data_IF_113970907306
#
_entry.id   IF_113970907306
#
_cell.length_a   1.000
_cell.length_b   1.000
_cell.length_c   1.000
_cell.angle_alpha   90.00
_cell.angle_beta   90.00
_cell.angle_gamma   90.00
#
_symmetry.space_group_name_H-M   'P 1'
#
loop_
_entity.id
_entity.type
_entity.pdbx_description
1 polymer ?
#
# COMPACT_ATOMS: atom_id res chain seq x y z
N UNK A 1 20.91 8.37 -3.77
CA UNK A 1 19.61 8.16 -4.66
C UNK A 1 18.11 7.55 -3.96
N UNK A 2 17.24 8.27 -3.72
CA UNK A 2 15.62 7.50 -3.16
C UNK A 2 15.08 6.92 -4.25
N UNK A 3 14.45 5.95 -3.79
CA UNK A 3 13.21 5.79 -4.90
C UNK A 3 12.70 6.65 -5.76
N UNK A 4 12.01 7.61 -4.79
CA UNK A 4 11.42 8.93 -5.14
C UNK A 4 11.96 9.68 -6.01
N UNK A 5 13.25 9.92 -5.83
CA UNK A 5 13.97 10.92 -6.71
C UNK A 5 14.49 10.14 -7.94
N UNK A 6 14.96 8.93 -8.19
CA UNK A 6 14.99 8.25 -9.50
C UNK A 6 13.79 7.94 -10.35
N UNK A 7 12.40 8.24 -10.05
CA UNK A 7 11.53 7.97 -10.73
C UNK A 7 11.22 9.59 -11.32
N UNK A 8 11.25 10.08 -10.42
CA UNK A 8 11.01 11.87 -10.99
C UNK A 8 12.09 12.66 -11.98
N UNK A 9 13.40 11.90 -11.83
CA UNK A 9 14.06 11.72 -12.72
C UNK A 9 13.64 11.40 -14.26
N UNK A 10 12.97 10.56 -14.15
CA UNK A 10 12.47 9.19 -15.37
C UNK A 10 11.64 10.13 -16.23
N UNK A 11 10.62 10.56 -15.30
CA UNK A 11 9.71 11.10 -15.67
C UNK A 11 9.73 12.72 -16.40
N UNK A 12 10.58 13.20 -15.82
CA UNK A 12 11.46 14.75 -16.12
C UNK A 12 12.09 14.20 -17.59
N UNK A 13 12.89 13.47 -17.70
CA UNK A 13 13.59 12.73 -18.92
C UNK A 13 12.72 12.50 -20.16
N UNK A 14 10.95 12.10 -19.91
CA UNK A 14 10.15 11.81 -20.60
C UNK A 14 9.12 12.82 -20.99
N UNK A 15 9.38 14.05 -20.60
CA UNK A 15 9.03 15.30 -20.75
C UNK A 15 7.36 15.38 -19.67
N UNK A 16 7.29 14.64 -18.91
CA UNK A 16 5.69 14.57 -18.31
C UNK A 16 5.47 15.18 -16.77
N UNK A 17 6.68 15.41 -16.84
CA UNK A 17 6.65 16.91 -15.63
C UNK A 17 8.09 17.57 -16.25
N UNK A 18 8.15 18.47 -15.54
CA UNK A 18 9.09 19.42 -15.55
C UNK A 18 9.43 20.19 -14.15
N UNK A 19 10.69 21.03 -13.92
CA UNK A 19 11.19 21.51 -12.68
C UNK A 19 10.74 22.57 -13.07
N UNK A 20 9.91 23.25 -12.25
CA UNK A 20 9.19 24.58 -11.69
C UNK A 20 10.20 25.73 -10.74
N UNK A 21 10.21 24.83 -10.24
CA UNK A 21 11.28 25.46 -8.90
C UNK A 21 12.85 25.44 -8.92
N UNK A 22 13.70 26.26 -8.61
CA UNK A 22 15.11 24.97 -7.74
C UNK A 22 15.26 26.09 -6.21
N UNK A 23 14.95 25.24 -5.22
CA UNK A 23 15.11 25.81 -4.35
C UNK A 23 16.57 25.56 -3.69
N UNK A 24 16.66 26.08 -2.13
CA UNK A 24 18.46 25.74 -1.21
C UNK A 24 18.54 24.28 -1.25
N UNK A 25 20.11 24.17 -1.58
CA UNK A 25 20.26 22.64 -1.51
C UNK A 25 19.91 21.27 -2.55
N UNK A 26 19.84 21.89 -3.41
CA UNK A 26 19.38 21.33 -5.13
C UNK A 26 17.94 20.72 -4.57
N UNK A 27 16.98 21.00 -3.91
CA UNK A 27 15.62 21.33 -3.95
C UNK A 27 15.17 21.51 -5.48
N UNK A 28 14.46 20.50 -6.38
CA UNK A 28 13.73 20.77 -6.86
C UNK A 28 11.79 20.61 -7.09
N UNK A 29 11.23 21.70 -7.52
CA UNK A 29 9.46 21.32 -7.14
C UNK A 29 9.42 21.08 -8.60
N UNK A 30 8.78 20.01 -8.81
CA UNK A 30 8.16 19.37 -10.11
C UNK A 30 7.01 20.02 -10.17
N UNK A 31 6.56 20.44 -11.40
CA UNK A 31 5.26 20.69 -12.18
C UNK A 31 4.91 19.64 -13.27
N UNK A 32 3.72 19.30 -13.32
CA UNK A 32 3.00 17.91 -14.25
C UNK A 32 2.78 18.74 -15.94
N UNK A 33 3.62 18.38 -16.88
CA UNK A 33 3.33 19.22 -18.44
C UNK A 33 1.76 18.53 -18.61
N UNK A 34 1.26 19.04 -19.64
CA UNK A 34 -0.29 18.61 -19.95
C UNK A 34 -0.49 17.40 -20.65
N UNK A 35 1.19 16.75 -21.43
CA UNK A 35 1.81 15.40 -21.82
C UNK A 35 1.46 14.77 -20.64
N UNK A 36 1.98 15.18 -19.64
CA UNK A 36 1.81 14.21 -18.46
C UNK A 36 0.60 14.48 -17.72
N UNK A 37 -0.59 15.32 -18.06
CA UNK A 37 -1.72 15.21 -17.72
C UNK A 37 -2.39 14.16 -18.79
N UNK A 38 -2.11 14.10 -19.77
CA UNK A 38 -2.67 13.17 -21.02
C UNK A 38 -2.22 11.84 -20.24
N UNK A 39 -0.97 11.67 -20.26
CA UNK A 39 -0.63 10.16 -20.00
C UNK A 39 -1.33 9.53 -18.17
N UNK A 40 -1.42 10.72 -17.32
CA UNK A 40 -2.01 10.37 -16.20
C UNK A 40 -3.31 10.35 -16.27
N UNK A 41 -3.92 10.64 -17.58
CA UNK A 41 -5.58 10.12 -17.91
C UNK A 41 -6.02 9.02 -18.23
N UNK A 42 -4.69 8.57 -19.41
CA UNK A 42 -4.67 7.53 -19.70
C UNK A 42 -4.40 6.41 -18.70
N UNK A 43 -3.41 6.32 -18.29
CA UNK A 43 -3.13 5.45 -17.15
C UNK A 43 -4.41 5.38 -16.26
N UNK A 44 -4.87 6.28 -15.59
CA UNK A 44 -6.45 5.98 -14.60
C UNK A 44 -7.49 5.28 -15.44
N UNK A 45 -7.73 5.48 -16.85
CA UNK A 45 -8.90 4.62 -17.54
C UNK A 45 -8.57 3.81 -18.34
N UNK A 46 -7.44 3.62 -19.39
CA UNK A 46 -7.02 2.30 -20.10
C UNK A 46 -6.47 1.49 -20.03
N UNK A 47 -5.60 1.73 -18.55
CA UNK A 47 -4.28 0.51 -17.56
C UNK A 47 -4.65 -0.11 -16.97
N UNK A 48 -5.11 -1.68 -17.32
CA UNK A 48 -5.82 -2.30 -16.81
C UNK A 48 -4.93 -2.55 -14.96
N UNK A 49 -6.07 -2.53 -13.85
CA UNK A 49 -4.80 -3.53 -12.46
C UNK A 49 -4.41 -4.50 -12.90
N UNK A 50 -2.89 -4.52 -12.90
CA UNK A 50 -2.46 -5.84 -12.26
C UNK A 50 -2.79 -6.61 -11.53
N UNK A 51 -3.05 -7.34 -11.15
CA UNK A 51 -3.01 -8.70 -10.78
C UNK A 51 -1.67 -8.69 -9.27
N UNK A 52 -1.87 -8.47 -7.92
CA UNK A 52 -0.59 -8.38 -7.49
C UNK A 52 -0.34 -9.72 -6.78
N UNK A 53 0.87 -10.32 -7.01
CA UNK A 53 1.59 -11.35 -6.62
C UNK A 53 1.66 -11.61 -4.67
N UNK A 54 0.87 -12.08 -3.99
CA UNK A 54 0.95 -11.75 -2.82
C UNK A 54 1.89 -13.04 -2.19
N UNK A 55 2.67 -12.32 -1.30
CA UNK A 55 4.33 -12.99 -1.00
C UNK A 55 3.09 -13.96 0.41
N UNK A 56 2.69 -13.11 1.13
CA UNK A 56 1.84 -14.44 2.37
C UNK A 56 0.92 -15.34 2.04
N UNK A 57 0.09 -15.26 1.22
CA UNK A 57 -0.65 -16.23 0.73
C UNK A 57 0.46 -17.69 0.18
N UNK A 58 1.45 -17.00 -0.60
CA UNK A 58 2.60 -18.31 -1.05
C UNK A 58 3.01 -18.68 -0.23
N UNK A 59 3.54 -18.08 1.36
CA UNK A 59 3.99 -18.61 2.37
C UNK A 59 3.03 -19.68 3.26
N UNK A 60 1.89 -19.30 2.90
CA UNK A 60 1.09 -20.25 4.04
C UNK A 60 0.97 -21.35 3.21
N UNK A 61 0.57 -21.13 1.28
CA UNK A 61 0.66 -22.46 0.86
C UNK A 61 1.70 -23.59 1.25
N UNK A 62 3.40 -22.79 1.88
CA UNK A 62 4.12 -23.85 2.03
C UNK A 62 4.41 -24.04 3.58
N UNK A 63 3.47 -24.22 4.25
CA UNK A 63 3.65 -23.65 5.81
C UNK A 63 3.88 -25.33 6.47
N UNK A 64 3.44 -26.24 5.75
CA UNK A 64 3.95 -28.01 5.56
C UNK A 64 5.40 -28.05 5.79
N UNK A 65 6.42 -27.09 5.14
CA UNK A 65 7.73 -27.27 5.04
C UNK A 65 8.44 -26.84 6.67
N UNK A 66 7.85 -26.53 7.45
CA UNK A 66 7.71 -26.11 8.82
C UNK A 66 7.30 -26.61 9.83
N UNK A 67 7.41 -26.58 10.96
CA UNK A 67 6.90 -27.24 12.33
C UNK A 67 5.49 -26.50 12.71
N UNK A 68 4.30 -27.36 13.12
CA UNK A 68 3.18 -27.13 13.33
C UNK A 68 3.05 -25.71 14.31
N UNK A 69 4.06 -25.48 15.07
CA UNK A 69 4.45 -24.50 15.82
C UNK A 69 5.06 -22.85 15.17
N UNK A 70 5.86 -22.94 14.46
CA UNK A 70 6.33 -21.95 13.68
C UNK A 70 5.25 -21.76 12.65
N UNK A 71 4.39 -22.84 11.95
CA UNK A 71 3.01 -22.54 11.11
C UNK A 71 2.52 -21.42 11.83
N UNK A 72 2.02 -22.10 13.12
CA UNK A 72 0.92 -20.75 13.97
C UNK A 72 1.28 -19.35 14.89
N UNK A 73 2.70 -19.73 14.83
CA UNK A 73 3.69 -18.44 15.23
C UNK A 73 3.63 -17.45 14.13
N UNK A 74 3.56 -18.30 12.69
CA UNK A 74 4.09 -17.16 11.65
C UNK A 74 2.42 -16.85 11.26
N UNK A 75 1.08 -17.47 11.38
CA UNK A 75 -0.25 -16.72 11.35
C UNK A 75 -0.53 -15.87 12.64
N UNK A 76 0.15 -16.05 13.45
CA UNK A 76 0.06 -15.21 14.74
C UNK A 76 0.59 -13.61 14.56
N UNK A 77 1.87 -13.49 14.32
CA UNK A 77 2.26 -12.25 13.63
C UNK A 77 1.79 -11.74 12.68
N UNK A 78 1.07 -12.60 11.53
CA UNK A 78 0.30 -11.86 10.51
C UNK A 78 -0.87 -11.13 11.08
N UNK A 79 -1.39 -11.57 12.17
CA UNK A 79 -2.69 -10.78 13.02
C UNK A 79 -2.18 -9.87 13.96
N UNK A 80 -1.08 -10.25 14.36
CA UNK A 80 -0.23 -8.91 14.77
C UNK A 80 -0.45 -7.30 14.33
N UNK A 81 0.55 -7.90 13.48
CA UNK A 81 1.16 -6.93 12.10
C UNK A 81 -0.18 -6.20 11.68
N UNK A 82 -1.01 -6.79 11.22
CA UNK A 82 -2.51 -6.34 10.73
C UNK A 82 -3.24 -5.52 11.87
N UNK A 83 -3.22 -6.13 13.00
CA UNK A 83 -3.72 -4.87 14.33
C UNK A 83 -3.20 -3.86 14.48
N UNK A 84 -1.82 -3.68 14.46
CA UNK A 84 -1.04 -3.09 14.43
C UNK A 84 -1.22 -1.54 12.94
N UNK A 85 -1.02 -1.86 12.08
CA UNK A 85 -1.53 -1.51 10.71
C UNK A 85 -2.69 -1.10 10.89
N UNK A 86 -3.98 -1.14 11.42
CA UNK A 86 -4.71 -1.08 11.56
C UNK A 86 -4.65 0.08 12.76
N UNK A 87 -4.21 -0.06 13.82
CA UNK A 87 -4.75 0.96 14.60
C UNK A 87 -3.77 2.35 14.30
N UNK A 88 -2.58 1.92 13.21
CA UNK A 88 -2.05 3.31 12.90
C UNK A 88 -2.80 4.06 11.47
N UNK A 89 -3.41 3.55 10.96
CA UNK A 89 -4.17 3.99 10.13
C UNK A 89 -5.94 4.58 10.94
N UNK A 90 -6.06 3.68 11.75
CA UNK A 90 -6.85 4.82 12.45
C UNK A 90 -6.55 5.88 13.04
N UNK A 91 -5.13 6.16 13.96
CA UNK A 91 -4.91 7.26 14.24
C UNK A 91 -4.45 8.07 13.20
N UNK A 92 -4.24 7.79 11.88
CA UNK A 92 -3.77 8.61 10.76
C UNK A 92 -5.63 9.25 10.14
N UNK A 93 -6.64 8.30 10.21
CA UNK A 93 -7.72 9.16 9.88
C UNK A 93 -8.38 10.01 11.12
N UNK A 94 -7.89 9.82 12.20
CA UNK A 94 -8.49 10.90 13.52
C UNK A 94 -7.93 12.09 13.29
N UNK A 95 -6.77 12.21 13.30
CA UNK A 95 -5.65 13.36 12.62
C UNK A 95 -5.94 14.11 11.41
N UNK A 96 -6.24 13.53 10.38
CA UNK A 96 -6.77 13.68 9.27
C UNK A 96 -7.80 14.85 9.52
N UNK A 97 -7.75 16.35 9.22
CA UNK A 97 -8.92 17.04 9.20
C UNK A 97 -9.68 17.30 7.43
N UNK A 98 -10.49 16.12 7.79
CA UNK A 98 -11.29 15.79 6.27
C UNK A 98 -12.01 16.73 5.82
N UNK A 99 -12.10 17.30 4.51
CA UNK A 99 -12.90 18.35 4.36
C UNK A 99 -13.60 17.84 2.92
N UNK A 100 -14.55 18.48 2.24
CA UNK A 100 -15.51 18.13 1.32
C UNK A 100 -14.76 18.06 -0.03
N UNK A 101 -13.55 18.56 -0.38
CA UNK A 101 -12.77 18.60 -1.20
C UNK A 101 -12.39 17.63 -1.78
N UNK A 102 -12.09 17.24 -3.18
CA UNK A 102 -11.72 15.79 -3.78
C UNK A 102 -10.63 15.12 -3.39
N UNK A 103 -9.46 15.74 -2.97
CA UNK A 103 -8.55 15.25 -2.67
C UNK A 103 -8.86 14.26 -1.01
N UNK A 104 -9.87 15.57 0.14
CA UNK A 104 -9.82 14.68 1.11
C UNK A 104 -11.39 13.43 1.23
N UNK A 105 -11.82 13.60 -0.41
CA UNK A 105 -12.74 12.33 0.14
C UNK A 105 -12.01 11.30 -0.97
N UNK A 106 -11.29 11.78 -2.03
CA UNK A 106 -10.26 10.15 -1.97
C UNK A 106 -9.38 9.53 -1.61
N UNK A 107 -8.67 10.60 -0.86
CA UNK A 107 -7.96 10.29 0.42
C UNK A 107 -8.43 9.15 1.73
N UNK A 108 -9.88 9.98 1.59
CA UNK A 108 -10.79 8.99 2.94
C UNK A 108 -10.91 7.70 2.50
N UNK A 109 -11.39 7.42 1.36
CA UNK A 109 -11.61 6.43 0.64
C UNK A 109 -10.70 5.21 0.45
N UNK A 110 -9.72 5.98 0.00
CA UNK A 110 -7.90 5.03 0.12
C UNK A 110 -7.74 4.63 1.70
N UNK A 111 -7.59 5.18 2.24
CA UNK A 111 -7.73 5.27 4.32
C UNK A 111 -8.68 3.93 4.51
N UNK A 112 -9.68 4.17 3.94
CA UNK A 112 -10.96 3.07 4.71
C UNK A 112 -10.67 2.10 3.82
N UNK A 113 -10.35 1.73 2.64
CA UNK A 113 -10.11 0.81 2.11
C UNK A 113 -9.13 -0.03 2.87
N UNK A 114 -8.10 0.75 3.28
CA UNK A 114 -6.62 0.20 4.06
C UNK A 114 -7.49 -0.16 5.79
N UNK A 115 -7.89 0.38 6.33
CA UNK A 115 -8.61 -0.35 7.55
C UNK A 115 -9.49 -1.32 7.54
N UNK A 116 -10.11 -1.52 6.30
CA UNK A 116 -11.15 -2.51 5.91
C UNK A 116 -10.23 -4.09 5.57
N UNK A 117 -8.92 -3.69 4.98
CA UNK A 117 -7.71 -4.23 4.85
C UNK A 117 -7.18 -5.19 5.73
N UNK A 118 -6.90 -4.19 6.70
CA UNK A 118 -6.30 -5.06 7.87
C UNK A 118 -7.07 -5.77 8.58
N UNK A 119 -8.05 -5.01 8.93
CA UNK A 119 -9.62 -5.57 9.54
C UNK A 119 -9.87 -7.11 9.17
N UNK A 120 -9.71 -7.60 7.89
CA UNK A 120 -10.26 -8.83 7.60
C UNK A 120 -8.64 -9.66 7.65
N UNK A 121 -7.68 -8.94 7.41
CA UNK A 121 -6.54 -9.90 7.62
C UNK A 121 -6.31 -10.67 9.07
N UNK A 122 -5.87 -9.36 9.59
CA UNK A 122 -6.48 -9.92 11.21
C UNK A 122 -7.64 -11.27 11.13
N UNK A 123 -8.41 -10.70 11.26
CA UNK A 123 -10.25 -12.05 11.23
C UNK A 123 -9.29 -12.84 10.58
N UNK A 124 -9.14 -13.19 9.36
CA UNK A 124 -8.48 -14.41 8.73
C UNK A 124 -7.83 -14.56 8.92
N UNK A 125 -6.23 -14.43 9.83
CA UNK A 125 -5.09 -15.24 9.86
C UNK A 125 -5.77 -15.72 11.61
N UNK A 126 -6.47 -15.24 12.27
CA UNK A 126 -6.99 -15.62 13.77
C UNK A 126 -7.76 -16.88 13.27
N UNK A 127 -8.67 -16.83 12.38
CA UNK A 127 -9.76 -17.88 11.96
C UNK A 127 -8.44 -18.72 11.34
N UNK A 128 -7.52 -18.92 10.68
CA UNK A 128 -6.44 -19.69 9.96
C UNK A 128 -6.08 -20.52 11.11
N UNK A 129 -5.60 -19.72 12.15
CA UNK A 129 -4.78 -20.58 13.14
C UNK A 129 -5.41 -21.25 13.58
N UNK A 130 -6.63 -21.58 13.32
CA UNK A 130 -7.88 -22.61 14.57
C UNK A 130 -7.95 -23.65 13.60
N UNK A 131 -8.01 -23.00 12.02
CA UNK A 131 -7.53 -24.57 11.36
C UNK A 131 -6.09 -25.56 11.20
N UNK A 132 -4.70 -25.21 11.92
CA UNK A 132 -3.88 -25.66 12.28
C UNK A 132 -3.64 -26.19 13.20
N UNK A 133 -5.12 -26.78 13.71
CA UNK A 133 -5.28 -27.80 14.78
C UNK A 133 -5.71 -29.41 14.12
N UNK A 134 -4.75 -30.04 14.52
CA UNK A 134 -5.17 -31.40 14.75
C UNK A 134 -4.65 -31.78 12.94
N UNK A 135 -3.37 -32.31 12.90
CA UNK A 135 -2.51 -32.92 11.74
C UNK A 135 -2.14 -33.52 13.21
N UNK A 136 -2.80 -35.26 13.53
CA UNK A 136 -2.22 -36.37 14.16
C UNK A 136 -1.38 -37.41 13.24
#
# INVERSE_FOLDING_TARGET
>A
MSIVEGRLAKLADTGLITVAEEGPRGRKVYEITEEGRVELRRWMIDVAPRPRRDDLILRVFFLNAVSPEEARAFLSRIAEAASERHEELRELHDRIDWSDDALSVYGALALDWGLRLEAMQREWADWARTKLRDQT
#
